data_IF_553455916637
#
_entry.id   IF_553455916637
#
_cell.length_a   1.000
_cell.length_b   1.000
_cell.length_c   1.000
_cell.angle_alpha   90.00
_cell.angle_beta   90.00
_cell.angle_gamma   90.00
#
_symmetry.space_group_name_H-M   'P 1'
#
loop_
_entity.id
_entity.type
_entity.pdbx_description
1 polymer ?
#
# COMPACT_ATOMS: atom_id res chain seq x y z
N UNK A 1 10.95 -3.10 6.15
CA UNK A 1 11.09 -4.16 6.37
C UNK A 1 10.92 -5.08 4.75
N UNK A 2 10.56 -4.23 3.98
CA UNK A 2 9.86 -5.18 2.39
C UNK A 2 11.11 -4.92 1.76
N UNK A 3 12.21 -3.46 2.14
CA UNK A 3 13.09 -2.91 1.32
C UNK A 3 12.73 -1.68 0.06
N UNK A 4 11.56 -1.29 -0.01
CA UNK A 4 11.00 -0.81 -0.88
C UNK A 4 10.70 1.25 -0.55
N UNK A 5 11.56 1.20 0.56
CA UNK A 5 11.42 2.51 1.18
C UNK A 5 12.33 3.18 -0.12
N UNK A 6 11.89 4.90 0.21
CA UNK A 6 12.36 5.58 -0.95
C UNK A 6 12.69 6.99 -0.38
N UNK A 7 14.07 7.40 -0.56
CA UNK A 7 14.62 8.57 0.29
C UNK A 7 13.95 9.91 -0.02
N UNK A 8 12.72 9.97 -1.13
CA UNK A 8 11.86 11.28 -1.31
C UNK A 8 10.81 11.08 -0.38
N UNK A 9 10.70 10.46 0.25
CA UNK A 9 9.58 10.99 1.19
C UNK A 9 9.53 8.83 2.26
N UNK A 10 10.33 9.12 3.37
CA UNK A 10 10.43 7.86 3.80
C UNK A 10 9.12 7.88 5.04
N UNK A 11 8.01 7.08 4.15
CA UNK A 11 6.67 6.40 4.46
C UNK A 11 7.09 5.47 5.58
N UNK A 12 7.29 5.69 6.34
CA UNK A 12 7.11 4.56 7.78
C UNK A 12 6.21 4.03 8.24
N UNK A 13 6.26 2.55 7.61
CA UNK A 13 5.05 1.72 8.19
C UNK A 13 5.24 1.32 9.35
N UNK A 14 4.28 1.50 10.37
CA UNK A 14 5.18 0.40 11.96
C UNK A 14 3.62 -0.31 12.11
N UNK A 15 3.80 -1.54 12.08
CA UNK A 15 2.90 -2.23 12.27
C UNK A 15 2.66 -2.48 14.01
N UNK A 16 1.79 -2.02 14.64
CA UNK A 16 1.34 -2.04 16.01
C UNK A 16 0.56 -3.92 16.56
N UNK A 17 1.43 -4.67 16.64
CA UNK A 17 0.85 -6.10 16.88
C UNK A 17 0.62 -6.03 18.56
N UNK A 18 -0.97 -6.44 18.78
CA UNK A 18 -1.69 -6.69 19.62
C UNK A 18 -1.76 -8.50 19.59
N UNK A 19 -1.30 -8.18 21.42
CA UNK A 19 -1.89 -9.74 21.70
C UNK A 19 -2.94 -10.41 21.43
N UNK A 20 -3.00 -11.42 20.97
CA UNK A 20 -4.90 -11.99 20.66
C UNK A 20 -5.40 -12.29 21.47
N UNK A 21 -5.32 -11.87 23.08
CA UNK A 21 -5.96 -11.82 24.42
C UNK A 21 -6.14 -10.50 24.87
N UNK A 22 -5.95 -9.37 23.90
CA UNK A 22 -6.51 -7.89 24.03
C UNK A 22 -7.98 -7.80 24.02
N UNK A 23 -8.92 -7.52 25.16
CA UNK A 23 -10.20 -7.46 25.00
C UNK A 23 -10.85 -6.54 24.18
N UNK A 24 -9.85 -5.38 24.02
CA UNK A 24 -10.66 -4.58 22.67
C UNK A 24 -10.86 -5.39 21.74
N UNK A 25 -12.55 -4.59 21.19
CA UNK A 25 -12.78 -4.32 20.20
C UNK A 25 -11.45 -3.82 18.43
N UNK A 26 -11.57 -4.01 17.44
CA UNK A 26 -10.75 -4.03 16.79
C UNK A 26 -10.91 -2.05 16.31
N UNK A 27 -12.19 -1.96 16.24
CA UNK A 27 -12.58 -0.49 16.25
C UNK A 27 -11.86 0.00 17.60
N UNK A 28 -12.22 -0.07 18.72
CA UNK A 28 -11.73 0.31 20.10
C UNK A 28 -10.29 0.26 19.97
N UNK A 29 -9.33 -0.29 19.36
CA UNK A 29 -7.60 -0.50 19.77
C UNK A 29 -7.78 0.87 18.07
N UNK A 30 -8.45 1.13 17.27
CA UNK A 30 -7.77 2.15 16.55
C UNK A 30 -8.36 3.26 16.76
N UNK A 31 -9.48 3.18 17.36
CA UNK A 31 -9.81 4.41 17.98
C UNK A 31 -9.16 4.84 19.57
N UNK A 32 -8.43 4.29 20.40
CA UNK A 32 -7.57 4.56 21.17
C UNK A 32 -6.56 4.91 20.75
N UNK A 33 -5.43 4.27 19.83
CA UNK A 33 -4.13 4.49 19.37
C UNK A 33 -4.59 5.92 18.72
N UNK A 34 -5.50 6.38 17.75
CA UNK A 34 -5.65 7.75 17.31
C UNK A 34 -6.12 9.08 18.38
N UNK A 35 -6.86 8.18 19.65
CA UNK A 35 -6.86 9.24 20.79
C UNK A 35 -5.92 9.75 21.53
N UNK A 36 -4.62 8.33 22.00
CA UNK A 36 -3.58 8.16 22.59
C UNK A 36 -2.46 9.21 22.14
N UNK A 37 -2.22 9.20 20.53
CA UNK A 37 -1.51 9.81 20.08
C UNK A 37 -2.03 11.36 19.85
N UNK A 38 -3.04 11.95 19.96
CA UNK A 38 -3.69 13.24 19.38
C UNK A 38 -3.33 13.96 21.14
N UNK A 39 -3.49 13.01 22.38
CA UNK A 39 -3.36 13.65 23.61
C UNK A 39 -1.93 13.72 23.68
N UNK A 40 -1.06 13.28 22.80
CA UNK A 40 0.57 14.05 22.92
C UNK A 40 0.79 14.82 21.83
N UNK A 41 0.24 15.71 22.03
CA UNK A 41 -0.13 17.11 20.72
C UNK A 41 0.60 16.82 19.55
N UNK A 42 0.39 15.21 18.94
CA UNK A 42 0.97 15.06 17.76
C UNK A 42 -0.32 14.83 16.80
N UNK A 43 0.11 15.81 15.21
CA UNK A 43 -0.95 16.21 14.41
C UNK A 43 -1.42 14.51 13.95
N UNK A 44 -2.75 13.93 13.48
CA UNK A 44 -3.13 12.86 12.80
C UNK A 44 -4.18 12.52 12.56
N UNK A 45 -4.02 12.06 11.82
CA UNK A 45 -5.07 11.56 10.96
C UNK A 45 -5.45 10.44 10.60
N UNK A 46 -7.03 9.96 10.61
CA UNK A 46 -7.44 8.68 10.29
C UNK A 46 -7.52 8.13 8.95
N UNK A 47 -6.64 7.34 8.60
CA UNK A 47 -6.95 6.61 7.81
C UNK A 47 -7.77 5.01 7.52
N UNK A 48 -7.68 4.50 6.35
CA UNK A 48 -8.47 3.39 6.13
C UNK A 48 -8.32 2.34 7.42
N UNK A 49 -6.83 1.75 7.33
CA UNK A 49 -6.27 0.85 8.36
C UNK A 49 -5.56 1.39 9.39
N UNK A 50 -5.11 2.30 9.13
CA UNK A 50 -3.87 2.92 9.91
C UNK A 50 -4.06 4.52 10.58
N UNK A 51 -3.11 5.46 11.33
CA UNK A 51 -3.08 6.24 11.90
C UNK A 51 -1.83 6.89 11.11
N UNK A 52 -2.29 7.84 10.01
CA UNK A 52 -1.08 8.66 9.80
C UNK A 52 -0.81 9.61 10.77
N UNK A 53 0.56 10.49 10.42
CA UNK A 53 1.06 11.26 11.81
C UNK A 53 1.97 11.92 11.14
N UNK A 54 2.78 12.95 11.32
CA UNK A 54 4.22 13.75 11.32
C UNK A 54 4.83 13.71 12.68
N UNK A 55 6.07 13.30 12.03
CA UNK A 55 6.93 13.24 12.88
C UNK A 55 8.51 13.58 13.35
N UNK A 56 9.05 14.38 13.44
CA UNK A 56 10.46 14.49 13.49
C UNK A 56 10.38 15.08 11.57
N UNK A 57 9.79 15.25 10.71
CA UNK A 57 10.41 15.74 9.32
C UNK A 57 9.52 14.78 8.56
N UNK A 58 9.20 13.39 9.22
CA UNK A 58 8.31 11.80 8.52
C UNK A 58 7.46 11.60 8.45
N UNK A 59 6.69 11.47 7.74
CA UNK A 59 5.45 11.10 7.67
C UNK A 59 4.99 9.41 7.86
N UNK A 60 4.76 9.32 8.86
CA UNK A 60 4.66 7.65 9.06
C UNK A 60 3.08 7.21 9.72
N UNK A 61 2.86 6.22 9.20
CA UNK A 61 1.55 5.18 9.58
C UNK A 61 1.74 4.27 10.23
N UNK A 62 0.74 4.56 11.67
CA UNK A 62 0.58 3.44 12.48
C UNK A 62 -0.44 2.29 12.02
N UNK A 63 -0.09 1.12 12.01
CA UNK A 63 -1.05 0.23 11.42
C UNK A 63 -1.63 -0.89 13.19
N UNK A 64 -2.35 -0.45 13.51
CA UNK A 64 -2.72 -1.32 14.83
C UNK A 64 -3.42 -2.85 14.15
N UNK A 65 -3.10 -3.56 14.45
CA UNK A 65 -3.52 -4.93 14.44
C UNK A 65 -3.72 -6.08 15.60
N UNK A 66 -4.52 -7.40 15.77
CA UNK A 66 -4.78 -7.97 16.47
C UNK A 66 -3.86 -9.22 16.30
N UNK A 67 -3.41 -9.29 16.70
CA UNK A 67 -3.27 -11.19 16.39
C UNK A 67 -3.87 -12.30 16.29
N UNK A 68 -3.73 -13.21 15.75
CA UNK A 68 -4.81 -14.50 15.60
C UNK A 68 -4.90 -15.42 17.10
N UNK A 69 -5.15 -16.19 17.50
CA UNK A 69 -4.86 -17.30 18.48
C UNK A 69 -3.84 -18.13 17.81
N UNK A 70 -2.94 -18.67 18.66
CA UNK A 70 -2.15 -20.01 17.76
C UNK A 70 -1.35 -19.27 17.06
N UNK A 71 -0.16 -20.63 16.47
CA UNK A 71 1.34 -19.94 16.11
C UNK A 71 0.74 -20.05 14.38
N UNK A 72 -0.09 -18.51 14.52
CA UNK A 72 -0.26 -18.15 13.25
C UNK A 72 0.78 -16.29 13.03
N UNK A 73 0.68 -16.06 11.54
CA UNK A 73 1.57 -14.92 11.48
C UNK A 73 -0.12 -13.63 11.46
N UNK A 74 -1.07 -14.50 11.75
CA UNK A 74 -2.69 -13.84 10.84
C UNK A 74 -2.67 -12.51 11.92
N UNK A 75 -3.20 -11.12 11.41
CA UNK A 75 -3.64 -10.22 12.19
C UNK A 75 -5.20 -9.74 11.89
N UNK A 76 -5.93 -9.60 12.29
CA UNK A 76 -7.25 -8.70 11.80
C UNK A 76 -7.12 -6.88 12.47
N UNK A 77 -7.16 -6.22 11.23
CA UNK A 77 -7.07 -4.98 11.39
C UNK A 77 -8.39 -4.40 11.01
N UNK A 78 -8.82 -3.01 11.22
CA UNK A 78 -10.28 -2.53 11.38
C UNK A 78 -10.42 -1.56 10.23
N UNK A 79 -11.27 -1.56 9.53
CA UNK A 79 -11.08 -0.44 8.23
C UNK A 79 -12.46 0.44 8.45
N UNK A 80 -12.12 1.42 8.74
CA UNK A 80 -12.35 2.89 8.96
C UNK A 80 -13.65 3.29 7.88
N UNK A 81 -12.78 3.03 6.79
CA UNK A 81 -13.67 3.81 5.59
C UNK A 81 -14.92 3.27 5.71
N UNK A 82 -15.39 1.42 5.88
CA UNK A 82 -16.75 0.99 5.80
C UNK A 82 -16.94 -0.07 7.11
N UNK A 83 -16.46 0.53 8.12
CA UNK A 83 -16.63 -0.10 9.89
C UNK A 83 -16.79 -1.36 9.88
N UNK A 84 -15.68 -1.96 9.40
CA UNK A 84 -15.66 -3.55 9.32
C UNK A 84 -14.30 -3.72 10.07
N UNK A 85 -13.82 -5.10 9.61
CA UNK A 85 -12.59 -5.64 9.32
C UNK A 85 -11.81 -6.29 8.79
N UNK A 86 -10.53 -6.53 8.74
CA UNK A 86 -9.94 -7.62 7.48
C UNK A 86 -8.37 -8.07 8.14
N UNK A 87 -8.51 -9.41 7.77
CA UNK A 87 -6.62 -10.20 8.14
C UNK A 87 -5.92 -9.92 7.04
N UNK A 88 -4.98 -9.82 7.54
CA UNK A 88 -3.62 -9.72 6.95
C UNK A 88 -2.66 -10.51 7.40
N UNK A 89 -1.50 -10.59 6.38
CA UNK A 89 -0.32 -11.30 6.99
C UNK A 89 0.81 -11.11 6.08
N UNK A 90 1.30 -10.09 7.18
CA UNK A 90 2.62 -9.18 6.91
C UNK A 90 3.89 -10.27 6.60
N UNK A 91 4.08 -11.45 7.20
CA UNK A 91 5.08 -12.12 6.66
C UNK A 91 4.66 -12.80 5.23
N UNK A 92 3.85 -12.96 4.66
CA UNK A 92 3.20 -13.21 3.52
C UNK A 92 3.36 -12.24 2.28
N UNK A 93 2.89 -11.21 2.89
CA UNK A 93 3.23 -9.84 1.85
C UNK A 93 4.65 -9.64 1.91
N UNK A 94 5.68 -9.37 2.72
CA UNK A 94 6.97 -9.43 2.88
C UNK A 94 7.43 -10.47 1.68
N UNK A 95 7.16 -11.80 1.75
CA UNK A 95 7.60 -13.12 0.78
C UNK A 95 6.91 -12.70 -0.12
N UNK A 96 6.17 -12.09 -0.60
CA UNK A 96 5.54 -12.13 -2.20
C UNK A 96 6.41 -10.78 -2.98
N UNK A 97 6.45 -9.93 -2.13
CA UNK A 97 7.46 -8.34 -2.26
C UNK A 97 9.04 -9.11 -3.03
N UNK A 98 9.57 -9.93 -2.19
CA UNK A 98 10.65 -10.46 -2.14
C UNK A 98 11.27 -11.36 -3.12
N UNK A 99 10.29 -12.51 -3.45
CA UNK A 99 10.37 -13.71 -3.88
C UNK A 99 9.48 -13.31 -5.65
N UNK A 100 8.51 -11.83 -5.85
CA UNK A 100 8.22 -11.32 -7.33
C UNK A 100 9.80 -11.16 -7.98
N UNK A 101 10.72 -10.85 -7.71
CA UNK A 101 12.13 -10.15 -8.20
C UNK A 101 11.52 -8.92 -8.93
N UNK A 102 10.61 -7.77 -8.67
CA UNK A 102 9.84 -6.61 -9.54
C UNK A 102 10.67 -5.41 -7.98
N UNK A 103 11.42 -5.59 -7.30
CA UNK A 103 11.80 -4.88 -5.93
C UNK A 103 11.98 -3.44 -6.49
N UNK A 104 12.71 -2.96 -8.11
CA UNK A 104 12.72 -2.57 -8.31
C UNK A 104 11.68 -1.57 -9.21
N UNK A 105 11.11 -1.84 -9.79
CA UNK A 105 9.81 -1.55 -10.41
C UNK A 105 8.81 -1.08 -9.36
N UNK A 106 8.83 -1.83 -8.35
CA UNK A 106 8.13 -1.31 -7.34
C UNK A 106 8.44 0.00 -6.47
N UNK A 107 9.55 -0.32 -6.63
CA UNK A 107 10.43 1.11 -6.09
C UNK A 107 10.03 2.40 -7.04
N UNK A 108 10.28 2.44 -8.42
CA UNK A 108 10.09 3.38 -9.12
C UNK A 108 8.41 3.72 -9.28
N UNK A 109 7.61 2.70 -9.06
CA UNK A 109 6.29 2.95 -9.37
C UNK A 109 5.78 4.04 -7.75
N UNK A 110 6.33 3.26 -6.83
CA UNK A 110 6.39 4.25 -5.29
C UNK A 110 6.65 5.87 -5.72
N UNK A 111 7.71 5.81 -6.62
CA UNK A 111 8.31 7.40 -6.77
C UNK A 111 7.71 8.22 -7.47
N UNK A 112 7.05 7.41 -8.43
CA UNK A 112 6.12 8.40 -9.41
C UNK A 112 4.81 8.27 -9.01
N UNK A 113 3.77 7.33 -8.33
CA UNK A 113 2.93 7.67 -7.48
C UNK A 113 3.32 9.07 -6.52
N UNK A 114 4.82 9.43 -5.79
CA UNK A 114 5.10 10.53 -5.26
C UNK A 114 4.79 11.56 -5.89
N UNK A 115 5.44 11.79 -6.95
CA UNK A 115 6.43 12.92 -7.69
C UNK A 115 4.80 13.53 -8.33
N UNK A 116 3.42 12.29 -8.93
CA UNK A 116 2.36 12.91 -9.11
C UNK A 116 1.34 13.16 -7.98
N UNK A 117 1.60 12.78 -6.39
CA UNK A 117 0.38 13.15 -5.29
C UNK A 117 -0.55 12.16 -5.65
N UNK A 118 -0.73 10.72 -5.87
CA UNK A 118 -1.86 9.92 -6.35
C UNK A 118 -2.09 9.35 -4.97
N UNK A 119 -2.83 9.20 -4.73
CA UNK A 119 -3.91 8.19 -3.77
C UNK A 119 -3.63 7.03 -4.33
N UNK A 120 -2.63 6.09 -4.08
CA UNK A 120 -2.96 4.88 -4.41
C UNK A 120 -1.68 3.97 -3.56
N UNK A 121 -2.47 3.00 -2.68
CA UNK A 121 -2.04 2.45 -1.84
C UNK A 121 -0.97 1.53 -2.30
N UNK A 122 -0.56 1.56 -1.05
CA UNK A 122 1.09 0.53 -1.38
C UNK A 122 0.88 -0.82 -1.37
N UNK A 123 0.10 -1.35 -1.03
CA UNK A 123 -0.27 -2.81 -1.24
C UNK A 123 -0.86 -2.75 -2.54
N UNK A 124 -2.07 -2.35 -2.87
CA UNK A 124 -2.17 -2.24 -3.77
C UNK A 124 -1.54 -1.81 -5.24
N UNK A 125 -0.53 -1.28 -5.53
CA UNK A 125 0.89 -0.75 -6.17
C UNK A 125 1.15 -1.89 -6.08
N UNK A 126 2.24 -2.63 -5.12
CA UNK A 126 2.88 -3.53 -5.01
C UNK A 126 2.16 -4.48 -5.89
N UNK A 127 0.63 -4.85 -5.43
CA UNK A 127 0.46 -6.12 -6.27
C UNK A 127 -0.04 -5.92 -7.49
N UNK A 128 0.19 -4.80 -8.06
CA UNK A 128 -0.22 -4.45 -9.41
C UNK A 128 0.56 -4.46 -10.30
N UNK A 129 2.13 -4.28 -9.94
CA UNK A 129 3.36 -4.27 -10.68
C UNK A 129 3.61 -5.68 -10.98
N UNK A 130 3.07 -6.28 -10.04
CA UNK A 130 3.56 -7.83 -10.17
C UNK A 130 2.53 -8.53 -11.03
N UNK A 131 1.46 -8.21 -11.26
CA UNK A 131 0.91 -8.78 -12.14
C UNK A 131 0.77 -7.83 -13.41
N UNK A 132 1.31 -6.89 -13.84
CA UNK A 132 1.72 -5.85 -14.90
C UNK A 132 2.32 -6.48 -15.45
N UNK A 133 3.82 -6.72 -14.60
CA UNK A 133 5.34 -7.97 -14.98
C UNK A 133 4.94 -9.17 -15.23
N UNK A 134 3.72 -10.12 -15.23
CA UNK A 134 4.00 -11.27 -14.82
C UNK A 134 4.26 -11.73 -16.12
N UNK A 135 5.80 -12.85 -15.91
CA UNK A 135 5.95 -13.84 -17.14
C UNK A 135 7.11 -12.72 -17.89
N UNK A 136 7.09 -11.40 -17.33
CA UNK A 136 7.91 -10.23 -17.94
C UNK A 136 9.60 -10.32 -17.88
N UNK A 137 10.53 -10.38 -18.80
CA UNK A 137 11.88 -10.37 -18.40
C UNK A 137 11.91 -9.82 -16.71
N UNK A 138 12.98 -10.17 -16.36
CA UNK A 138 13.58 -8.83 -15.28
C UNK A 138 14.33 -8.08 -15.05
N UNK A 139 15.48 -8.08 -15.79
CA UNK A 139 16.60 -7.60 -16.24
C UNK A 139 16.30 -6.31 -17.15
N UNK A 140 15.25 -5.55 -17.13
CA UNK A 140 14.70 -4.64 -17.82
C UNK A 140 13.54 -3.41 -17.53
N UNK A 141 14.50 -3.35 -16.46
CA UNK A 141 13.72 -2.20 -15.22
C UNK A 141 13.02 -0.68 -16.45
N UNK A 142 13.69 -0.33 -16.97
CA UNK A 142 13.06 0.62 -17.73
C UNK A 142 11.57 0.62 -18.01
N UNK A 143 11.85 -0.26 -19.54
CA UNK A 143 11.11 -1.15 -20.16
C UNK A 143 9.88 -1.75 -19.22
N UNK A 144 10.43 -2.36 -18.03
CA UNK A 144 9.16 -3.05 -17.68
C UNK A 144 8.02 -1.49 -16.69
N UNK A 145 8.75 -0.31 -15.80
CA UNK A 145 7.97 0.45 -15.70
C UNK A 145 6.89 1.29 -16.72
N UNK A 146 7.88 1.02 -18.07
CA UNK A 146 6.54 2.02 -18.66
C UNK A 146 5.75 0.84 -18.85
N UNK A 147 6.04 -0.74 -19.11
CA UNK A 147 4.80 -1.52 -18.83
C UNK A 147 3.57 -1.99 -18.08
N UNK A 148 3.99 -0.98 -16.97
CA UNK A 148 3.59 -1.05 -15.47
C UNK A 148 2.50 0.58 -16.16
N UNK A 149 3.25 1.18 -16.32
CA UNK A 149 2.15 1.84 -16.77
C UNK A 149 1.46 1.52 -17.83
N UNK A 150 1.69 1.50 -18.83
CA UNK A 150 0.94 1.12 -19.85
C UNK A 150 -0.44 0.23 -19.46
N UNK A 151 0.05 -0.99 -18.32
CA UNK A 151 -1.14 -1.75 -17.67
C UNK A 151 -1.95 -0.80 -16.86
N UNK A 152 -1.81 -0.32 -16.18
CA UNK A 152 -2.67 1.15 -15.23
C UNK A 152 -3.08 1.73 -16.18
N UNK A 153 -2.44 2.57 -17.48
CA UNK A 153 -3.59 3.02 -18.36
C UNK A 153 -4.41 2.19 -19.13
N UNK A 154 -4.18 0.96 -19.79
CA UNK A 154 -5.10 0.10 -20.18
C UNK A 154 -6.48 -1.27 -19.53
N UNK A 155 -5.87 -1.63 -18.29
CA UNK A 155 -6.14 -2.68 -17.59
C UNK A 155 -6.75 -2.25 -15.97
N UNK A 156 -6.18 -1.28 -15.40
CA UNK A 156 -5.98 -1.71 -14.24
C UNK A 156 -7.77 -0.74 -13.55
N UNK A 157 -8.31 -0.36 -14.25
CA UNK A 157 -9.57 0.64 -13.48
C UNK A 157 -10.41 -0.97 -13.10
N UNK A 158 -10.70 -1.78 -14.14
CA UNK A 158 -11.66 -3.28 -14.04
C UNK A 158 -10.81 -4.05 -13.42
N UNK A 159 -9.46 -4.26 -13.05
CA UNK A 159 -8.95 -5.19 -12.80
C UNK A 159 -9.12 -5.59 -11.00
N UNK A 160 -9.74 -7.05 -11.18
CA UNK A 160 -9.44 -7.25 -9.57
C UNK A 160 -8.41 -7.98 -9.23
N UNK A 161 -8.10 -7.25 -8.18
CA UNK A 161 -6.90 -7.82 -7.38
C UNK A 161 -7.34 -8.62 -6.28
N UNK A 162 -7.28 -9.57 -5.39
CA UNK A 162 -7.65 -10.51 -4.59
C UNK A 162 -5.96 -10.04 -3.33
N UNK A 163 -6.08 -9.75 -2.23
CA UNK A 163 -5.34 -10.11 -1.68
C UNK A 163 -4.78 -11.86 -1.52
N UNK A 164 -3.20 -12.40 -1.73
CA UNK A 164 -2.61 -13.16 -1.69
C UNK A 164 -2.69 -13.96 -0.08
N UNK A 165 -2.84 -12.80 0.77
CA UNK A 165 -2.87 -13.26 2.01
C UNK A 165 -4.23 -13.59 2.40
N UNK A 166 -5.15 -13.38 2.26
CA UNK A 166 -6.86 -13.86 2.27
C UNK A 166 -7.53 -13.26 1.23
N UNK A 167 -7.94 -14.38 -0.08
CA UNK A 167 -8.33 -14.15 -1.35
C UNK A 167 -10.23 -13.61 -0.90
N UNK A 168 -10.30 -13.49 0.15
CA UNK A 168 -11.66 -12.97 0.44
C UNK A 168 -11.88 -11.41 0.71
N UNK A 169 -10.51 -10.99 0.69
CA UNK A 169 -10.05 -9.89 0.24
C UNK A 169 -9.83 -8.94 -0.71
N UNK A 170 -10.55 -8.46 -1.15
CA UNK A 170 -10.32 -7.82 -2.61
C UNK A 170 -9.74 -6.31 -2.68
N UNK A 171 -8.16 -6.50 -2.76
CA UNK A 171 -7.56 -5.40 -2.51
C UNK A 171 -7.80 -4.02 -3.57
N UNK A 172 -8.37 -4.34 -4.80
CA UNK A 172 -8.94 -3.38 -5.84
C UNK A 172 -10.48 -2.78 -4.94
N UNK A 173 -10.87 -2.79 -3.99
CA UNK A 173 -12.14 -2.29 -3.12
C UNK A 173 -11.60 -1.60 -2.93
N UNK A 174 -9.78 -1.09 -2.08
CA UNK A 174 -9.47 0.20 -1.26
C UNK A 174 -9.95 1.45 -1.87
N UNK A 175 -10.27 1.14 -3.38
CA UNK A 175 -9.77 2.75 -4.15
C UNK A 175 -11.68 2.64 -4.60
N UNK A 176 -12.69 3.68 -5.01
CA UNK A 176 -13.44 3.86 -5.32
C UNK A 176 -13.13 3.94 -7.31
N UNK A 177 -14.04 3.79 -7.83
CA UNK A 177 -13.57 3.75 -9.43
C UNK A 177 -13.39 4.93 -10.15
N UNK A 178 -13.20 6.25 -9.46
CA UNK A 178 -12.95 7.41 -9.82
C UNK A 178 -11.56 8.12 -9.45
N UNK A 179 -11.48 7.01 -8.25
CA UNK A 179 -9.78 7.53 -8.10
C UNK A 179 -9.04 6.09 -8.30
N UNK A 180 -9.67 5.09 -9.33
CA UNK A 180 -8.55 4.45 -9.94
C UNK A 180 -8.39 4.77 -11.69
N UNK A 181 -9.41 5.48 -12.24
CA UNK A 181 -9.30 6.26 -13.29
C UNK A 181 -8.62 7.56 -13.19
N UNK A 182 -8.72 8.05 -12.07
CA UNK A 182 -7.54 9.05 -11.69
C UNK A 182 -5.82 8.67 -11.78
N UNK A 183 -5.70 7.84 -11.56
CA UNK A 183 -4.43 6.91 -11.49
C UNK A 183 -4.18 6.44 -12.97
N UNK A 184 -5.04 5.90 -13.73
CA UNK A 184 -4.71 5.37 -14.98
C UNK A 184 -5.01 6.64 -16.11
N UNK A 185 -5.52 7.68 -15.74
CA UNK A 185 -5.12 9.02 -16.64
C UNK A 185 -3.80 9.45 -16.46
N UNK A 186 -3.52 9.67 -15.00
CA UNK A 186 -2.14 10.41 -15.14
C UNK A 186 -0.80 8.90 -15.73
N UNK A 187 -1.15 7.73 -15.45
CA UNK A 187 -0.32 6.74 -16.10
C UNK A 187 -0.34 6.86 -17.82
N UNK A 188 -1.60 7.29 -18.73
CA UNK A 188 -1.58 7.52 -19.56
C UNK A 188 -0.83 8.59 -20.15
N UNK A 189 -0.86 10.07 -19.01
CA UNK A 189 -0.49 11.28 -19.22
C UNK A 189 1.43 10.92 -19.15
N UNK A 190 1.55 10.25 -18.42
CA UNK A 190 3.19 9.97 -18.01
C UNK A 190 3.65 8.65 -19.50
N UNK A 191 2.90 8.12 -20.03
CA UNK A 191 3.33 7.43 -21.32
C UNK A 191 3.72 8.28 -22.27
N UNK A 192 2.60 9.44 -22.54
CA UNK A 192 3.03 10.07 -24.25
C UNK A 192 3.77 11.45 -23.54
N UNK A 193 4.76 11.06 -22.44
CA UNK A 193 5.81 11.93 -22.74
C UNK A 193 6.90 11.38 -23.31
N UNK A 194 7.89 12.22 -23.74
CA UNK A 194 9.00 12.40 -24.71
C UNK A 194 9.94 11.76 -23.03
N UNK A 195 10.14 12.28 -22.10
CA UNK A 195 11.37 12.96 -21.81
C UNK A 195 11.00 12.24 -19.93
N UNK A 196 12.02 11.44 -19.30
CA UNK A 196 11.61 11.06 -17.66
C UNK A 196 11.80 11.73 -17.15
N UNK A 197 12.31 13.00 -16.87
CA UNK A 197 12.09 14.35 -15.79
C UNK A 197 10.59 14.63 -16.11
N UNK A 198 9.29 14.02 -17.40
CA UNK A 198 8.04 14.46 -16.82
C UNK A 198 7.38 13.16 -16.30
N UNK A 199 8.16 12.12 -16.32
CA UNK A 199 7.77 10.61 -16.14
C UNK A 199 7.94 10.36 -14.37
N UNK A 200 8.92 10.42 -14.36
CA UNK A 200 9.43 9.84 -12.92
C UNK A 200 10.77 10.79 -11.54
N UNK A 201 11.21 11.71 -12.94
CA UNK A 201 12.13 12.44 -12.43
C UNK A 201 12.32 14.07 -11.89
#
# INVERSE_FOLDING_TARGET
>A
AKGTAINISSDLDLFVSLKSTTNNTLKEIYDSLFSYISSKGINCRKQNVSIGINYGGHSIDLVPGKKHVGNTNDHSLYRNKKNTWTQTNIHKHISIVKNSGRLEEIILLKIWRKLHNLDFPSIYLELVTIEALRYKNKNQSAANFLSTLDYLKDNFVDKIIKDPANTNNVISDDLYKYEKEDIAKKAKESRNEEYWEKIIW
#
